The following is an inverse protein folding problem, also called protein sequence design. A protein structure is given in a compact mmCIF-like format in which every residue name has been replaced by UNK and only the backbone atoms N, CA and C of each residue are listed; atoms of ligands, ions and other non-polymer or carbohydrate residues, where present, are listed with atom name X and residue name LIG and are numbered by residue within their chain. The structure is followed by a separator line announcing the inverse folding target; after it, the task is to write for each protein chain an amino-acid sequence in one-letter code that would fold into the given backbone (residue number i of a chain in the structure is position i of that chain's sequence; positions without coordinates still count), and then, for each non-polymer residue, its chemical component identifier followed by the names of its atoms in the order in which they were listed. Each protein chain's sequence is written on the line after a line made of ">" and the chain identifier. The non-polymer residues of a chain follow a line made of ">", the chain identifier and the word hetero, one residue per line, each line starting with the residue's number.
data_IF_472292498385
#
_entry.id   IF_472292498385
#
_cell.length_a   1.000
_cell.length_b   1.000
_cell.length_c   1.000
_cell.angle_alpha   90.00
_cell.angle_beta   90.00
_cell.angle_gamma   90.00
#
_symmetry.space_group_name_H-M   'P 1'
#
loop_
_entity.id
_entity.type
_entity.pdbx_description
1 polymer ?
#
# COMPACT_ATOMS: atom_id res chain seq x y z
N UNK A 1 -5.67 -4.27 -27.71
CA UNK A 1 -4.36 -4.57 -26.88
C UNK A 1 -5.73 -5.95 -26.71
N UNK A 2 -5.15 -6.95 -25.97
CA UNK A 2 -6.04 -7.78 -25.47
C UNK A 2 -5.43 -7.88 -24.03
N UNK A 3 -6.36 -7.99 -23.35
CA UNK A 3 -6.08 -7.58 -21.73
C UNK A 3 -5.45 -8.99 -21.43
N UNK A 4 -4.75 -8.71 -20.57
CA UNK A 4 -4.11 -9.73 -19.52
C UNK A 4 -4.96 -10.26 -18.47
N UNK A 5 -4.75 -11.41 -17.82
CA UNK A 5 -5.44 -11.37 -16.76
C UNK A 5 -5.07 -10.70 -15.63
N UNK A 6 -3.96 -10.30 -15.39
CA UNK A 6 -3.34 -9.42 -14.53
C UNK A 6 -3.50 -7.63 -14.87
N UNK A 7 -3.92 -7.53 -16.38
CA UNK A 7 -4.12 -5.80 -16.20
C UNK A 7 -5.97 -6.10 -16.06
N UNK A 8 -6.42 -6.67 -16.12
CA UNK A 8 -8.14 -6.92 -15.88
C UNK A 8 -7.80 -6.97 -14.30
N UNK A 9 -7.22 -7.97 -13.18
CA UNK A 9 -7.38 -7.72 -11.40
C UNK A 9 -6.47 -6.40 -11.75
N UNK A 10 -5.46 -5.54 -12.34
CA UNK A 10 -5.05 -4.20 -11.91
C UNK A 10 -6.49 -3.24 -12.30
N UNK A 11 -7.14 -2.77 -13.08
CA UNK A 11 -8.11 -2.16 -13.05
C UNK A 11 -9.08 -2.61 -12.05
N UNK A 12 -9.30 -3.49 -11.40
CA UNK A 12 -10.40 -4.03 -9.87
C UNK A 12 -9.63 -3.63 -9.38
N UNK A 13 -8.50 -3.27 -8.70
CA UNK A 13 -7.77 -2.67 -8.00
C UNK A 13 -7.97 -1.57 -7.58
N UNK A 14 -7.92 -0.78 -9.02
CA UNK A 14 -7.93 0.75 -9.27
C UNK A 14 -9.25 1.18 -8.61
N UNK A 15 -10.25 0.99 -9.16
CA UNK A 15 -11.86 1.06 -8.78
C UNK A 15 -11.86 0.80 -7.41
N UNK A 16 -11.44 -0.19 -6.51
CA UNK A 16 -11.72 -0.68 -5.25
C UNK A 16 -10.63 0.28 -4.68
N UNK A 17 -10.23 0.79 -4.59
CA UNK A 17 -9.21 2.08 -4.02
C UNK A 17 -9.50 3.20 -4.07
N UNK A 18 -10.20 3.51 -5.28
CA UNK A 18 -10.66 4.54 -5.54
C UNK A 18 -9.81 5.60 -6.05
N UNK A 19 -9.11 5.20 -7.28
CA UNK A 19 -7.90 5.71 -7.83
C UNK A 19 -7.03 5.15 -8.73
N UNK A 20 -7.11 6.01 -10.23
CA UNK A 20 -7.14 5.71 -11.40
C UNK A 20 -5.44 6.24 -11.62
N UNK A 21 -4.91 5.40 -11.76
CA UNK A 21 -3.00 5.52 -11.84
C UNK A 21 -3.00 6.35 -13.63
N UNK A 22 -1.97 7.05 -13.74
CA UNK A 22 -1.47 7.61 -15.04
C UNK A 22 -1.02 6.88 -15.51
N UNK A 23 0.20 6.27 -14.69
CA UNK A 23 0.88 5.59 -15.30
C UNK A 23 0.65 3.85 -14.36
N UNK A 24 -0.11 3.37 -15.16
CA UNK A 24 0.07 1.49 -14.80
C UNK A 24 0.82 1.21 -14.57
N UNK A 25 2.03 1.54 -15.32
CA UNK A 25 3.68 0.86 -15.02
C UNK A 25 3.68 0.75 -13.09
N UNK A 26 3.29 2.04 -12.53
CA UNK A 26 3.74 2.23 -11.38
C UNK A 26 2.81 1.09 -10.24
N UNK A 27 1.55 1.01 -10.78
CA UNK A 27 0.86 0.03 -10.44
C UNK A 27 1.15 -1.20 -10.43
N UNK A 28 1.60 -1.61 -11.67
CA UNK A 28 2.43 -2.69 -11.66
C UNK A 28 3.77 -3.35 -10.85
N UNK A 29 4.46 -2.27 -10.64
CA UNK A 29 5.35 -2.59 -9.98
C UNK A 29 5.38 -2.56 -8.75
N UNK A 30 3.86 -1.76 -8.23
CA UNK A 30 3.62 -1.84 -6.99
C UNK A 30 3.29 -3.41 -6.57
N UNK A 31 2.69 -3.90 -7.48
CA UNK A 31 2.13 -5.43 -7.40
C UNK A 31 3.31 -6.61 -7.54
N UNK A 32 4.33 -6.11 -7.64
CA UNK A 32 5.69 -7.27 -8.02
C UNK A 32 6.65 -7.31 -6.99
N UNK A 33 6.57 -8.45 -6.51
CA UNK A 33 7.68 -8.36 -5.31
C UNK A 33 8.83 -8.71 -5.63
N UNK A 34 10.27 -8.50 -5.02
CA UNK A 34 11.42 -8.72 -5.26
C UNK A 34 11.68 -9.93 -5.62
N UNK A 35 11.64 -11.02 -5.12
CA UNK A 35 11.52 -12.62 -5.50
C UNK A 35 10.60 -12.20 -7.04
N UNK A 36 10.31 -11.85 -8.02
CA UNK A 36 10.04 -11.91 -8.92
C UNK A 36 10.55 -11.18 -9.90
N UNK A 37 11.05 -9.68 -10.08
CA UNK A 37 11.54 -9.15 -10.93
C UNK A 37 12.47 -8.31 -9.94
N UNK A 38 13.46 -7.83 -10.53
CA UNK A 38 14.48 -6.41 -9.71
C UNK A 38 13.48 -5.63 -10.35
N UNK A 39 12.66 -5.00 -11.00
CA UNK A 39 11.73 -3.90 -11.00
C UNK A 39 10.41 -4.32 -10.15
N UNK A 40 10.61 -4.29 -8.78
CA UNK A 40 9.55 -4.23 -7.62
C UNK A 40 9.42 -3.15 -6.62
N UNK A 41 8.58 -3.85 -5.85
CA UNK A 41 7.57 -2.85 -4.97
C UNK A 41 8.57 -2.22 -4.21
N UNK A 42 10.05 -3.06 -3.41
CA UNK A 42 10.44 -3.02 -2.65
C UNK A 42 10.88 -1.18 -2.45
N UNK A 43 11.61 -0.20 -3.21
CA UNK A 43 11.57 1.13 -2.85
C UNK A 43 10.04 2.07 -2.76
N UNK A 44 9.28 1.61 -3.44
CA UNK A 44 7.85 1.90 -3.30
C UNK A 44 7.27 1.57 -1.99
N UNK A 45 7.50 0.66 -1.50
CA UNK A 45 7.01 -0.49 -0.06
C UNK A 45 7.94 1.03 1.11
N UNK A 46 8.71 1.18 1.36
CA UNK A 46 9.75 2.26 1.98
C UNK A 46 9.26 3.12 2.40
N UNK A 47 9.03 4.48 0.83
CA UNK A 47 7.96 5.41 0.84
C UNK A 47 6.68 5.35 1.40
N UNK A 48 6.30 4.64 0.84
CA UNK A 48 4.50 3.86 1.14
C UNK A 48 4.16 3.40 2.86
N UNK A 49 5.49 3.05 4.02
CA UNK A 49 5.55 2.86 5.19
C UNK A 49 5.13 4.14 5.60
N UNK A 50 6.10 5.73 5.45
CA UNK A 50 6.33 6.56 5.63
C UNK A 50 5.15 7.90 5.38
N UNK A 51 4.18 7.27 4.33
CA UNK A 51 3.03 7.81 3.79
C UNK A 51 1.54 7.26 4.80
N UNK A 52 1.87 5.72 5.20
CA UNK A 52 1.27 5.12 6.09
C UNK A 52 1.11 6.03 7.53
N UNK A 53 2.36 5.89 8.33
CA UNK A 53 2.74 7.05 8.99
C UNK A 53 2.36 7.91 9.45
N UNK A 54 2.81 9.26 8.28
CA UNK A 54 2.25 10.37 8.08
C UNK A 54 0.54 10.27 8.37
N UNK A 55 0.35 9.07 7.77
CA UNK A 55 -1.49 9.44 7.39
C UNK A 55 -2.26 9.07 8.74
N UNK A 56 -1.67 8.22 9.51
CA UNK A 56 -2.13 7.42 10.92
C UNK A 56 -1.47 8.72 11.66
N UNK A 57 -0.53 9.81 11.66
CA UNK A 57 -0.26 10.17 12.62
C UNK A 57 -0.92 11.63 12.36
N UNK A 58 -1.22 12.44 11.49
CA UNK A 58 -2.16 13.17 10.91
C UNK A 58 -3.68 13.44 11.32
N UNK A 59 -4.02 12.36 10.92
CA UNK A 59 -5.69 11.53 11.67
C UNK A 59 -5.95 11.29 13.19
N UNK A 60 -4.93 10.96 13.62
CA UNK A 60 -4.99 11.04 14.93
C UNK A 60 -5.03 12.55 15.80
N UNK A 61 -3.99 13.40 15.35
CA UNK A 61 -3.75 14.94 15.87
C UNK A 61 -4.95 15.41 15.38
N UNK A 62 -5.37 15.26 14.05
CA UNK A 62 -6.69 16.06 13.77
C UNK A 62 -8.06 15.89 14.85
N UNK A 63 -8.00 14.14 15.02
CA UNK A 63 -9.07 13.88 16.13
C UNK A 63 -8.60 14.61 17.37
N UNK A 64 -7.55 14.36 17.66
CA UNK A 64 -7.02 15.02 19.38
C UNK A 64 -5.44 15.39 19.22
N UNK A 65 -5.90 17.11 19.26
CA UNK A 65 -4.65 17.56 19.14
C UNK A 65 -3.92 17.52 20.53
N UNK A 66 -4.10 16.83 22.11
CA UNK A 66 -3.33 16.80 23.23
C UNK A 66 -3.48 15.79 23.47
N UNK A 67 -3.27 14.44 22.22
CA UNK A 67 -2.33 13.16 22.62
C UNK A 67 -1.18 12.99 22.82
N UNK A 68 -0.84 12.18 23.95
CA UNK A 68 0.40 12.28 24.22
C UNK A 68 1.28 11.67 23.28
N UNK A 69 2.58 12.11 23.23
CA UNK A 69 3.34 11.67 21.86
C UNK A 69 3.81 10.45 21.90
N UNK A 70 4.15 9.74 23.36
CA UNK A 70 3.56 8.48 23.91
C UNK A 70 2.84 7.48 23.27
N UNK A 71 1.58 8.25 23.35
CA UNK A 71 0.41 7.26 22.83
C UNK A 71 0.29 7.31 21.28
N UNK A 72 0.37 8.29 20.62
CA UNK A 72 0.42 8.79 19.29
C UNK A 72 1.42 7.66 18.53
N UNK A 73 2.82 8.09 19.46
CA UNK A 73 3.82 6.62 18.76
C UNK A 73 3.38 5.69 18.58
N UNK A 74 2.91 5.24 19.69
CA UNK A 74 2.17 3.68 19.92
C UNK A 74 1.12 3.19 18.56
N UNK A 75 0.19 3.77 18.60
CA UNK A 75 -0.70 3.71 17.54
C UNK A 75 -0.24 4.10 16.63
N UNK A 76 0.62 5.08 15.79
CA UNK A 76 1.23 4.74 14.81
C UNK A 76 2.03 3.80 14.25
N UNK A 77 3.04 3.27 14.81
CA UNK A 77 3.48 2.11 14.88
C UNK A 77 2.81 0.51 14.89
N UNK A 78 1.77 0.45 15.52
CA UNK A 78 0.81 -0.70 15.34
C UNK A 78 0.30 -0.55 14.45
N UNK A 79 -0.04 0.73 13.46
CA UNK A 79 -0.83 0.68 12.39
C UNK A 79 0.12 0.32 11.06
N UNK A 80 1.71 0.91 11.26
CA UNK A 80 2.30 0.20 10.31
C UNK A 80 2.59 -0.75 10.15
N UNK A 81 2.68 -1.39 11.21
CA UNK A 81 3.53 -2.47 11.70
C UNK A 81 2.68 -3.87 10.93
N UNK A 82 3.40 -5.05 10.32
CA UNK A 82 3.26 -5.94 9.56
C UNK A 82 1.98 -6.77 10.21
N UNK A 83 2.29 -6.92 11.39
CA UNK A 83 1.05 -7.42 12.26
C UNK A 83 -0.21 -6.77 12.70
N UNK A 84 0.31 -6.01 11.91
CA UNK A 84 -0.88 -4.72 12.74
C UNK A 84 -1.66 -5.10 11.07
N UNK A 85 -2.27 -3.47 10.82
CA UNK A 85 -3.16 -3.31 9.98
C UNK A 85 -2.70 -3.48 8.37
N UNK A 86 -1.92 -2.97 7.96
CA UNK A 86 -2.00 -3.42 6.55
C UNK A 86 -1.55 -5.00 5.57
N UNK A 87 -1.87 -5.91 6.99
CA UNK A 87 -1.69 -6.90 6.47
C UNK A 87 -3.57 -7.49 6.12
N UNK A 88 -4.42 -7.08 7.44
CA UNK A 88 -5.34 -7.06 7.61
C UNK A 88 -6.39 -6.17 5.94
N UNK A 89 -5.77 -5.21 5.75
CA UNK A 89 -6.01 -4.58 4.56
C UNK A 89 -5.77 -4.52 3.25
N UNK A 90 -4.64 -4.93 3.56
CA UNK A 90 -3.91 -5.72 1.92
C UNK A 90 -4.66 -7.24 1.68
N UNK A 91 -5.17 -7.88 2.85
CA UNK A 91 -5.99 -9.34 2.29
C UNK A 91 -7.60 -8.84 1.93
N UNK A 92 -8.32 -7.63 2.27
CA UNK A 92 -9.44 -7.43 2.50
C UNK A 92 -9.42 -6.88 0.78
N UNK A 93 -8.41 -6.46 0.56
CA UNK A 93 -7.96 -6.08 -0.97
C UNK A 93 -7.87 -6.92 -2.03
N UNK A 94 -7.97 -8.15 -1.56
CA UNK A 94 -7.57 -9.43 -2.44
C UNK A 94 -6.01 -9.67 -3.00
N UNK A 95 -4.58 -8.42 -2.16
CA UNK A 95 -3.69 -8.47 -2.69
C UNK A 95 -2.93 -9.32 -3.16
N UNK A 96 -2.71 -10.60 -2.14
CA UNK A 96 -2.40 -11.74 -2.30
C UNK A 96 -3.17 -12.39 -3.45
N UNK A 97 -3.98 -12.57 -4.41
CA UNK A 97 -4.34 -12.91 -5.84
C UNK A 97 -3.50 -12.04 -6.73
N UNK A 98 -3.51 -11.04 -6.50
CA UNK A 98 -2.74 -10.01 -7.44
C UNK A 98 -1.47 -9.76 -7.69
N UNK A 99 -0.83 -10.50 -6.72
CA UNK A 99 0.88 -10.30 -6.22
C UNK A 99 1.39 -10.61 -7.48
N UNK A 100 2.70 -11.01 -7.81
CA UNK A 100 3.55 -11.53 -8.60
C UNK A 100 4.58 -11.99 -7.51
N UNK A 101 4.68 -12.88 -7.83
CA UNK A 101 5.53 -13.42 -6.87
C UNK A 101 6.82 -14.90 -7.71
N UNK A 102 7.75 -14.79 -7.01
CA UNK A 102 8.05 -15.95 -7.76
C UNK A 102 7.55 -17.95 -6.78
N UNK A 103 7.95 -18.67 -7.37
CA UNK A 103 7.23 -20.00 -7.14
C UNK A 103 7.38 -20.23 -5.73
N UNK A 104 8.64 -20.20 -5.16
CA UNK A 104 9.19 -20.17 -3.68
C UNK A 104 8.74 -19.57 -3.06
N UNK A 105 7.90 -18.58 -3.00
CA UNK A 105 7.78 -16.78 -2.43
C UNK A 105 6.00 -17.13 -2.34
N UNK A 106 4.93 -17.25 -0.50
CA UNK A 106 4.14 -17.15 -0.51
C UNK A 106 3.75 -15.72 -0.28
N UNK A 107 2.67 -15.62 -1.77
CA UNK A 107 2.13 -14.28 -1.73
C UNK A 107 0.76 -13.63 -0.42
N UNK A 108 0.74 -15.39 0.08
CA UNK A 108 -0.43 -15.10 1.49
C UNK A 108 0.16 -14.60 2.67
N UNK A 109 1.95 -14.55 2.73
CA UNK A 109 2.19 -14.53 3.48
C UNK A 109 2.36 -12.42 4.16
N UNK A 110 2.03 -12.72 5.56
CA UNK A 110 1.69 -10.86 5.93
C UNK A 110 3.26 -10.24 5.92
N UNK A 111 4.19 -9.95 5.15
CA UNK A 111 5.42 -9.34 5.06
C UNK A 111 5.01 -8.90 3.48
N UNK A 112 4.87 -10.21 2.34
CA UNK A 112 4.28 -9.47 1.40
C UNK A 112 2.98 -8.72 0.92
N UNK A 113 2.28 -8.87 1.63
CA UNK A 113 1.15 -8.11 1.76
C UNK A 113 1.27 -7.06 2.21
N UNK A 114 1.61 -6.96 3.44
CA UNK A 114 1.91 -5.22 3.46
C UNK A 114 3.23 -4.75 3.02
N UNK A 115 3.89 -5.17 2.59
CA UNK A 115 4.76 -4.43 1.42
C UNK A 115 4.31 -4.20 0.50
N UNK A 116 3.33 -4.95 -0.59
CA UNK A 116 2.50 -4.55 -1.36
C UNK A 116 1.22 -3.35 -1.15
N UNK A 117 0.91 -3.53 -0.06
CA UNK A 117 -0.20 -2.85 0.17
C UNK A 117 0.49 -1.06 0.64
N UNK A 118 1.68 -1.24 1.34
CA UNK A 118 2.43 0.31 1.76
C UNK A 118 2.85 0.38 0.50
N UNK A 119 3.33 -0.34 -1.12
CA UNK A 119 3.75 0.24 -2.18
C UNK A 119 2.91 1.07 -2.89
N UNK A 120 1.11 0.81 -2.96
CA UNK A 120 0.20 1.12 -3.76
C UNK A 120 0.19 2.39 -3.63
N UNK A 121 0.20 2.87 -1.79
CA UNK A 121 0.47 4.47 -1.56
C UNK A 121 1.53 5.33 -1.82
N UNK A 122 3.06 4.52 -1.69
CA UNK A 122 4.53 4.93 -2.42
C UNK A 122 3.92 5.22 -3.79
N UNK A 123 3.50 4.36 -4.84
CA UNK A 123 2.78 4.49 -6.16
C UNK A 123 2.26 5.50 -6.42
N UNK A 124 1.38 5.58 -5.48
CA UNK A 124 0.05 7.06 -5.96
C UNK A 124 0.77 8.21 -5.59
N UNK A 125 1.65 8.42 -4.95
CA UNK A 125 2.49 9.72 -4.33
C UNK A 125 3.35 9.86 -5.27
N UNK A 126 3.67 9.44 -6.11
CA UNK A 126 4.54 9.53 -7.39
C UNK A 126 4.11 9.56 -8.57
N UNK A 127 2.75 8.73 -8.50
CA UNK A 127 1.92 9.38 -9.60
C UNK A 127 1.17 10.21 -9.82
N UNK A 128 0.63 10.95 -8.69
CA UNK A 128 0.21 11.90 -8.62
C UNK A 128 0.85 13.21 -8.15
N UNK A 129 2.10 12.88 -7.51
CA UNK A 129 3.32 13.99 -7.25
C UNK A 129 3.07 14.57 -6.02
N UNK A 130 1.82 14.00 -4.94
CA UNK A 130 1.35 14.61 -3.75
C UNK A 130 0.97 13.60 -2.80
N UNK A 131 1.60 13.41 -1.41
CA UNK A 131 1.74 12.55 -0.56
C UNK A 131 0.20 13.16 0.04
N UNK A 132 -0.72 14.47 0.50
CA UNK A 132 -1.09 14.33 0.75
C UNK A 132 -2.56 13.77 -0.15
N UNK A 133 -2.62 13.47 -1.62
CA UNK A 133 -3.39 12.42 -2.04
C UNK A 133 -3.36 11.27 -1.83
N UNK A 134 -2.08 10.63 -1.31
CA UNK A 134 -1.77 9.21 -1.27
C UNK A 134 -2.19 8.79 0.58
N UNK A 135 -2.48 10.01 1.04
CA UNK A 135 -2.73 9.97 2.37
C UNK A 135 -4.23 9.95 2.71
N UNK A 136 -5.11 10.99 1.65
CA UNK A 136 -6.50 10.83 1.40
C UNK A 136 -7.13 9.28 1.17
N UNK A 137 -6.40 8.66 0.16
CA UNK A 137 -6.53 7.32 -0.16
C UNK A 137 -6.48 6.61 0.98
N UNK A 138 -5.05 6.31 1.25
CA UNK A 138 -4.73 5.57 2.42
C UNK A 138 -6.62 5.75 3.84
N UNK A 139 -6.41 6.52 4.02
CA UNK A 139 -7.50 7.13 5.32
C UNK A 139 -8.59 6.73 4.53
N UNK A 140 -8.84 6.09 3.22
CA UNK A 140 -10.71 5.65 2.71
C UNK A 140 -10.04 3.51 3.12
N UNK A 141 -9.23 3.38 2.49
CA UNK A 141 -9.12 2.28 2.36
C UNK A 141 -8.66 1.30 3.46
N UNK A 142 -8.09 2.14 4.72
CA UNK A 142 -7.92 2.00 6.27
C UNK A 142 -9.08 2.15 6.71
#
# INVERSE_FOLDING_TARGET
>A
KDSTPFSVALSALQDQIGYTFESDGLLRRAMTHSSFSGENNKALSVLGASIVETSASLSLLTLNIDISAMDLSRSVSETSKVEGSCTVDGTRLGLQKILRVSRNTNSSSPPVICGAFRAIFGAISIDSGSVDRATKIFLRVH
#
